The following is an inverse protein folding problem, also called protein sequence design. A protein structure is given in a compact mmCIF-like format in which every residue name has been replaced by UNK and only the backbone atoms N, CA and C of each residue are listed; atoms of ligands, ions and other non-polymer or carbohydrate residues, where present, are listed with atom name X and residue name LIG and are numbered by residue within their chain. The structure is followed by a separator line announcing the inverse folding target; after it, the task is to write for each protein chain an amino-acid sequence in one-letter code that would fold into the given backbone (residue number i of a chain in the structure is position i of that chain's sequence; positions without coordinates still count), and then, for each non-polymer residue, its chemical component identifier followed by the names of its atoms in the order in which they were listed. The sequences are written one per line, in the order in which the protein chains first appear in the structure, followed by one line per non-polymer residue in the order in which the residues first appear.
data_IF_977287968907
#
_entry.id   IF_977287968907
#
_cell.length_a   1.000
_cell.length_b   1.000
_cell.length_c   1.000
_cell.angle_alpha   90.00
_cell.angle_beta   90.00
_cell.angle_gamma   90.00
#
_symmetry.space_group_name_H-M   'P 1'
#
loop_
_entity.id
_entity.type
_entity.pdbx_description
1 polymer ?
#
# COMPACT_ATOMS: atom_id res chain seq x y z
N UNK A 1 -26.05 -2.33 7.40
CA UNK A 1 -26.20 -1.65 6.45
C UNK A 1 -24.49 -1.44 5.68
N UNK A 2 -24.16 -1.54 4.60
CA UNK A 2 -23.25 -1.51 3.87
C UNK A 2 -21.90 -0.41 4.66
N UNK A 3 -22.53 0.51 4.65
CA UNK A 3 -21.52 1.48 5.89
C UNK A 3 -21.52 1.03 7.10
N UNK A 4 -22.05 0.22 7.96
CA UNK A 4 -22.03 -0.18 9.53
C UNK A 4 -20.63 -1.42 9.40
N UNK A 5 -20.76 -2.56 8.32
CA UNK A 5 -19.59 -3.13 8.20
C UNK A 5 -19.01 -2.89 7.96
N UNK A 6 -18.46 -1.65 7.23
CA UNK A 6 -17.67 -1.30 6.92
C UNK A 6 -16.62 -0.54 7.70
N UNK A 7 -17.46 0.32 8.85
CA UNK A 7 -16.27 1.05 9.83
C UNK A 7 -16.61 -0.35 10.57
N UNK A 8 -17.35 -1.22 11.23
CA UNK A 8 -16.91 -2.43 11.91
C UNK A 8 -15.61 -2.46 11.45
N UNK A 9 -15.16 -3.38 9.89
CA UNK A 9 -14.30 -3.22 9.56
C UNK A 9 -12.94 -2.97 9.88
N UNK A 10 -12.76 -1.39 9.90
CA UNK A 10 -11.96 -0.51 10.01
C UNK A 10 -11.44 -0.28 11.42
N UNK A 11 -12.68 -0.58 12.31
CA UNK A 11 -12.31 -0.72 14.26
C UNK A 11 -11.88 -2.05 14.50
N UNK A 12 -12.41 -3.10 14.02
CA UNK A 12 -11.57 -4.31 14.23
C UNK A 12 -10.30 -4.39 13.79
N UNK A 13 -10.23 -3.78 12.64
CA UNK A 13 -8.35 -3.40 11.88
C UNK A 13 -7.45 -3.19 12.88
N UNK A 14 -7.78 -1.42 13.61
CA UNK A 14 -7.32 -0.90 14.38
C UNK A 14 -7.05 -1.62 15.93
N UNK A 15 -7.99 -2.03 16.86
CA UNK A 15 -7.94 -3.43 17.58
C UNK A 15 -7.12 -4.51 17.38
N UNK A 16 -6.78 -4.90 16.17
CA UNK A 16 -5.72 -6.19 15.73
C UNK A 16 -6.35 -7.30 15.79
N UNK A 17 -7.99 -7.04 15.66
CA UNK A 17 -8.45 -7.82 15.36
C UNK A 17 -8.70 -8.34 13.83
N UNK A 18 -7.84 -8.99 12.75
CA UNK A 18 -7.95 -8.73 11.60
C UNK A 18 -9.07 -9.89 11.19
N UNK A 19 -9.27 -10.90 11.95
CA UNK A 19 -10.37 -12.36 11.34
C UNK A 19 -11.67 -11.06 11.07
N UNK A 20 -11.63 -10.47 12.45
CA UNK A 20 -13.19 -9.78 12.60
C UNK A 20 -13.59 -8.77 11.61
N UNK A 21 -12.17 -8.20 10.95
CA UNK A 21 -12.14 -6.95 10.51
C UNK A 21 -12.14 -7.38 8.66
N UNK A 22 -12.35 -8.46 8.75
CA UNK A 22 -12.45 -9.52 6.89
C UNK A 22 -13.86 -10.15 7.07
N UNK A 23 -14.46 -10.15 8.03
CA UNK A 23 -15.58 -11.12 8.06
C UNK A 23 -16.41 -9.27 7.76
N UNK A 24 -15.86 -8.90 8.81
CA UNK A 24 -17.12 -7.19 8.59
C UNK A 24 -17.22 -7.06 6.91
N UNK A 25 -15.19 -7.01 6.64
CA UNK A 25 -15.74 -6.85 5.30
C UNK A 25 -16.14 -7.17 4.26
N UNK A 26 -16.62 -8.65 4.34
CA UNK A 26 -16.85 -9.26 3.63
C UNK A 26 -18.24 -9.64 3.42
N UNK A 27 -19.14 -9.03 4.65
CA UNK A 27 -20.99 -8.98 5.06
C UNK A 27 -20.79 -7.59 3.45
N UNK A 28 -19.55 -6.37 3.81
CA UNK A 28 -20.08 -5.22 3.23
C UNK A 28 -20.22 -5.27 1.74
N UNK A 29 -19.45 -6.16 1.19
CA UNK A 29 -18.75 -6.26 -0.02
C UNK A 29 -20.25 -7.59 -0.45
N UNK A 30 -20.73 -8.37 0.64
CA UNK A 30 -22.24 -9.36 0.06
C UNK A 30 -23.16 -8.00 -0.40
N UNK A 31 -23.36 -6.80 0.03
CA UNK A 31 -24.14 -5.80 -0.41
C UNK A 31 -23.97 -5.00 -1.30
N UNK A 32 -22.31 -4.70 -1.57
CA UNK A 32 -21.99 -4.05 -2.70
C UNK A 32 -20.40 -4.72 -3.30
N UNK A 33 -20.47 -5.08 -4.22
CA UNK A 33 -19.51 -5.72 -3.94
C UNK A 33 -18.25 -5.09 -4.91
N UNK A 34 -18.41 -3.66 -5.39
CA UNK A 34 -17.73 -2.79 -6.07
C UNK A 34 -17.47 -1.70 -5.28
N UNK A 35 -17.16 -1.95 -3.72
CA UNK A 35 -17.21 -0.76 -2.60
C UNK A 35 -15.84 -0.52 -2.64
N UNK A 36 -15.09 0.08 -3.48
CA UNK A 36 -13.79 0.50 -3.53
C UNK A 36 -13.01 0.48 -2.33
N UNK A 37 -13.63 1.41 -1.46
CA UNK A 37 -12.98 1.82 -0.09
C UNK A 37 -12.47 0.84 0.83
N UNK A 38 -13.99 -0.31 1.10
CA UNK A 38 -13.35 -1.71 1.30
C UNK A 38 -12.72 -2.26 0.48
N UNK A 39 -12.68 -2.66 -0.68
CA UNK A 39 -11.78 -3.47 -1.62
C UNK A 39 -10.16 -3.14 -1.17
N UNK A 40 -10.14 -1.52 -0.92
CA UNK A 40 -8.44 -1.29 -0.65
C UNK A 40 -8.55 -1.74 0.69
N UNK A 41 -9.05 -0.81 1.16
CA UNK A 41 -8.40 -1.25 2.26
C UNK A 41 -8.07 -3.04 2.88
N UNK A 42 -9.61 -3.56 2.32
CA UNK A 42 -9.05 -5.09 2.76
C UNK A 42 -7.80 -5.73 1.80
N UNK A 43 -7.76 -4.95 0.67
CA UNK A 43 -6.78 -5.74 -0.39
C UNK A 43 -5.49 -5.41 0.30
N UNK A 44 -5.67 -3.85 1.03
CA UNK A 44 -3.84 -4.03 1.61
C UNK A 44 -3.57 -4.49 2.75
N UNK A 45 -4.74 -4.76 3.73
CA UNK A 45 -4.21 -5.14 5.07
C UNK A 45 -4.13 -7.22 4.91
N UNK A 46 -4.30 -7.24 3.42
CA UNK A 46 -4.16 -8.61 3.16
C UNK A 46 -2.54 -9.04 2.80
N UNK A 47 -2.39 -7.87 2.23
CA UNK A 47 -1.18 -7.72 1.75
C UNK A 47 -0.24 -7.57 2.74
N UNK A 48 0.28 -6.37 3.55
CA UNK A 48 0.67 -6.30 4.75
C UNK A 48 0.84 -7.24 5.26
N UNK A 49 -0.22 -8.63 5.19
CA UNK A 49 0.13 -9.93 5.97
C UNK A 49 0.95 -10.49 5.62
N UNK A 50 1.11 -10.90 4.24
CA UNK A 50 1.60 -11.55 3.73
C UNK A 50 0.55 -12.35 3.03
N UNK A 51 -0.52 -12.46 3.26
CA UNK A 51 -1.72 -13.13 3.06
C UNK A 51 -2.42 -13.04 1.52
N UNK A 52 -3.08 -13.94 0.97
CA UNK A 52 -4.13 -14.38 -0.39
C UNK A 52 -3.64 -13.12 -1.33
N UNK A 53 -2.41 -12.65 -1.43
CA UNK A 53 -2.00 -12.07 -2.78
C UNK A 53 -2.98 -11.58 -4.02
N UNK A 54 -3.40 -12.73 -4.15
CA UNK A 54 -4.10 -12.80 -5.68
C UNK A 54 -5.11 -12.38 -5.17
N UNK A 55 -5.84 -12.70 -4.13
CA UNK A 55 -7.39 -11.82 -3.46
C UNK A 55 -6.84 -10.75 -3.82
N UNK A 56 -5.67 -10.14 -2.95
CA UNK A 56 -5.57 -8.61 -2.77
C UNK A 56 -5.75 -7.80 -4.21
N UNK A 57 -4.76 -8.31 -5.16
CA UNK A 57 -4.26 -8.14 -6.33
C UNK A 57 -6.12 -7.71 -6.80
N UNK A 58 -7.03 -8.96 -7.51
CA UNK A 58 -8.43 -8.97 -7.48
C UNK A 58 -8.90 -7.45 -7.36
N UNK A 59 -8.85 -7.63 -5.90
CA UNK A 59 -9.65 -6.83 -5.33
C UNK A 59 -9.20 -5.28 -5.49
N UNK A 60 -7.73 -5.29 -5.90
CA UNK A 60 -7.01 -3.65 -5.57
C UNK A 60 -6.89 -3.00 -7.29
N UNK A 61 -7.03 -4.23 -8.14
CA UNK A 61 -7.48 -3.88 -9.73
C UNK A 61 -8.40 -3.29 -9.66
N UNK A 62 -10.30 -3.28 -9.22
CA UNK A 62 -11.37 -2.89 -9.39
C UNK A 62 -10.74 -1.59 -8.81
N UNK A 63 -10.53 -0.91 -7.52
CA UNK A 63 -9.91 0.23 -7.75
C UNK A 63 -9.68 1.04 -8.46
N UNK A 64 -8.37 0.92 -9.13
CA UNK A 64 -7.56 1.44 -10.10
C UNK A 64 -8.43 1.43 -11.53
N UNK A 65 -9.05 0.51 -11.46
CA UNK A 65 -10.13 0.50 -12.83
C UNK A 65 -11.00 1.64 -12.27
N UNK A 66 -11.54 1.99 -11.52
CA UNK A 66 -12.79 2.98 -11.33
C UNK A 66 -12.19 4.31 -11.07
N UNK A 67 -11.27 4.53 -9.83
CA UNK A 67 -10.15 5.68 -10.00
C UNK A 67 -8.70 5.40 -10.37
N UNK A 68 -8.26 5.88 -11.35
CA UNK A 68 -7.01 5.61 -12.06
C UNK A 68 -6.12 6.42 -11.45
N UNK A 69 -6.45 7.39 -10.89
CA UNK A 69 -5.50 8.64 -10.87
C UNK A 69 -5.40 8.56 -9.07
N UNK A 70 -5.70 7.84 -8.72
CA UNK A 70 -6.13 7.79 -7.02
C UNK A 70 -4.43 7.28 -6.12
N UNK A 71 -3.56 8.18 -6.30
CA UNK A 71 -2.64 7.92 -5.17
C UNK A 71 -2.21 7.07 -4.14
N UNK A 72 -3.69 6.63 -3.60
CA UNK A 72 -3.92 5.78 -2.21
C UNK A 72 -3.64 4.15 -3.00
N UNK A 73 -4.45 3.92 -3.97
CA UNK A 73 -4.93 3.02 -4.48
C UNK A 73 -4.28 2.66 -5.44
N UNK A 74 -3.30 3.55 -5.96
CA UNK A 74 -1.89 3.05 -7.07
C UNK A 74 -1.17 2.74 -6.05
N UNK A 75 -0.77 2.68 -4.96
CA UNK A 75 0.33 2.58 -3.72
C UNK A 75 -0.09 1.20 -3.62
N UNK A 76 -1.67 0.94 -3.26
CA UNK A 76 -1.86 -0.12 -2.75
C UNK A 76 -2.04 -1.14 -3.96
N UNK A 77 -2.33 -1.08 -4.78
CA UNK A 77 -1.82 -1.69 -6.17
C UNK A 77 -0.29 -2.27 -6.54
N UNK A 78 0.33 -1.22 -6.66
CA UNK A 78 1.57 -1.22 -6.68
C UNK A 78 2.49 -2.23 -5.49
N UNK A 79 2.51 -1.92 -4.69
CA UNK A 79 2.26 -2.70 -3.61
C UNK A 79 2.47 -4.47 -3.31
N UNK A 80 1.30 -4.46 -3.70
CA UNK A 80 0.43 -5.70 -3.82
C UNK A 80 1.45 -6.37 -5.37
N UNK A 81 1.87 -5.65 -6.46
CA UNK A 81 2.72 -6.53 -7.19
C UNK A 81 4.11 -6.35 -6.79
N UNK A 82 4.94 -6.02 -5.67
CA UNK A 82 6.11 -5.83 -5.09
C UNK A 82 6.11 -7.06 -4.28
N UNK A 83 5.47 -7.50 -3.21
CA UNK A 83 4.82 -8.26 -3.21
C UNK A 83 5.08 -9.72 -3.39
N UNK A 84 4.24 -9.36 -4.99
CA UNK A 84 3.98 -10.96 -5.55
C UNK A 84 5.75 -11.18 -6.45
N UNK A 85 6.58 -10.45 -6.09
CA UNK A 85 7.90 -10.30 -6.88
C UNK A 85 8.29 -9.83 -7.92
N UNK A 86 7.01 -8.40 -8.52
CA UNK A 86 7.06 -7.99 -9.76
C UNK A 86 7.11 -6.50 -9.32
N UNK A 87 8.32 -6.43 -8.67
CA UNK A 87 9.20 -4.89 -8.83
C UNK A 87 8.99 -3.77 -9.93
N UNK A 88 9.59 -4.50 -11.16
CA UNK A 88 9.39 -4.20 -12.60
C UNK A 88 8.09 -3.66 -12.67
N UNK A 89 7.01 -4.27 -12.60
CA UNK A 89 5.41 -3.73 -12.93
C UNK A 89 4.81 -2.96 -12.18
N UNK A 90 5.45 -2.80 -11.17
CA UNK A 90 5.06 -2.13 -9.76
C UNK A 90 5.72 -0.62 -9.98
N UNK A 91 6.43 -0.71 -10.53
CA UNK A 91 7.35 0.68 -10.58
C UNK A 91 6.36 1.54 -11.02
N UNK A 92 5.58 1.59 -12.20
CA UNK A 92 4.72 2.31 -13.13
C UNK A 92 3.70 2.71 -12.32
N UNK A 93 2.97 2.26 -11.09
CA UNK A 93 1.88 2.42 -10.79
C UNK A 93 2.54 3.58 -9.64
N UNK A 94 3.70 3.65 -8.75
CA UNK A 94 4.14 4.62 -7.65
C UNK A 94 4.31 5.76 -8.38
N UNK A 95 5.18 5.67 -9.62
CA UNK A 95 5.43 7.05 -10.94
C UNK A 95 4.42 7.44 -11.08
N UNK A 96 2.91 7.15 -11.25
CA UNK A 96 1.65 7.49 -11.45
C UNK A 96 1.48 8.26 -10.06
N UNK A 97 1.60 7.37 -9.10
CA UNK A 97 1.17 7.91 -7.87
C UNK A 97 1.71 9.63 -7.46
N UNK A 98 3.24 9.76 -8.06
CA UNK A 98 4.10 10.94 -7.77
C UNK A 98 3.39 11.96 -8.10
N UNK A 99 2.41 11.63 -9.45
CA UNK A 99 2.34 12.77 -9.99
C UNK A 99 0.58 13.08 -9.74
N UNK A 100 0.25 12.69 -8.45
CA UNK A 100 -1.45 13.10 -8.30
C UNK A 100 -1.31 12.43 -6.79
N UNK A 101 -0.20 13.53 -6.03
CA UNK A 101 -0.21 13.56 -4.55
C UNK A 101 0.42 12.34 -3.55
N UNK A 102 1.27 11.38 -4.04
CA UNK A 102 1.81 10.70 -3.07
C UNK A 102 3.41 10.91 -2.67
N UNK A 103 3.40 12.61 -3.21
CA UNK A 103 4.81 12.80 -2.80
C UNK A 103 3.78 13.77 -1.21
N UNK A 104 2.96 13.22 -0.96
CA UNK A 104 2.52 14.20 0.12
C UNK A 104 2.48 12.89 1.32
N UNK A 105 2.67 11.95 0.75
CA UNK A 105 2.07 10.80 1.68
C UNK A 105 3.82 9.77 2.20
N UNK A 106 4.17 9.82 3.25
CA UNK A 106 5.86 9.16 3.97
C UNK A 106 5.49 7.82 3.45
N UNK A 107 4.54 7.34 3.41
CA UNK A 107 4.11 5.68 3.21
C UNK A 107 4.01 5.40 1.86
N UNK A 108 3.84 6.09 1.03
CA UNK A 108 3.50 5.78 -0.71
C UNK A 108 5.00 6.15 -1.73
N UNK A 109 5.47 6.93 -0.81
CA UNK A 109 7.15 7.54 -1.12
C UNK A 109 8.35 6.63 -0.50
N UNK A 110 7.97 5.88 0.66
CA UNK A 110 8.60 4.85 1.23
C UNK A 110 8.44 3.25 0.41
N UNK A 111 7.45 2.86 0.34
CA UNK A 111 7.12 2.15 -0.92
C UNK A 111 7.48 1.98 -2.46
N UNK A 112 7.98 3.01 -2.54
CA UNK A 112 8.10 3.28 -4.23
C UNK A 112 9.42 3.33 -3.91
N UNK A 113 10.16 3.65 -3.23
CA UNK A 113 11.66 3.45 -2.59
C UNK A 113 12.14 2.40 -2.30
N UNK A 114 11.19 1.29 -1.74
CA UNK A 114 11.65 -0.08 -1.96
C UNK A 114 11.78 -0.69 -2.94
N UNK A 115 10.66 -0.47 -3.71
CA UNK A 115 10.70 -0.93 -5.33
C UNK A 115 11.95 -0.17 -6.03
N UNK A 116 12.40 0.92 -5.83
CA UNK A 116 13.35 1.12 -6.68
C UNK A 116 14.37 0.41 -6.02
N UNK A 117 15.00 0.46 -4.69
CA UNK A 117 16.08 -0.32 -4.19
C UNK A 117 16.15 -1.84 -4.73
N UNK A 118 14.56 -2.52 -4.91
CA UNK A 118 14.50 -4.20 -5.29
C UNK A 118 15.21 -4.08 -7.04
N UNK A 119 15.20 -2.71 -7.62
CA UNK A 119 15.35 -2.64 -8.59
C UNK A 119 17.30 -2.31 -8.90
N UNK A 120 17.58 -2.00 -7.88
CA UNK A 120 19.02 -1.91 -7.70
C UNK A 120 19.24 0.17 -8.42
N UNK A 121 18.08 0.70 -8.36
CA UNK A 121 18.17 2.21 -8.74
C UNK A 121 18.31 2.67 -7.39
N UNK A 122 19.04 2.99 -6.82
CA UNK A 122 19.77 3.39 -5.52
C UNK A 122 19.40 4.68 -5.45
N UNK A 123 20.34 5.33 -6.26
CA UNK A 123 20.24 6.90 -5.98
C UNK A 123 18.79 7.23 -6.18
N UNK A 124 17.60 7.00 -7.07
CA UNK A 124 16.49 7.15 -6.65
C UNK A 124 16.01 7.06 -5.31
N UNK A 125 15.92 5.94 -5.19
CA UNK A 125 15.32 4.91 -3.77
C UNK A 125 16.19 6.11 -2.41
N UNK A 126 17.10 6.77 -2.52
CA UNK A 126 17.16 7.75 -1.16
C UNK A 126 16.56 8.76 -1.69
N UNK A 127 16.63 9.67 -2.90
CA UNK A 127 16.23 10.46 -3.24
C UNK A 127 14.13 10.45 -2.44
N UNK A 128 13.56 9.63 -2.92
CA UNK A 128 12.41 9.22 -2.17
C UNK A 128 11.81 8.88 -0.32
N UNK A 129 13.30 8.18 -0.37
CA UNK A 129 13.44 7.87 1.39
C UNK A 129 13.49 8.94 1.78
N UNK A 130 14.44 10.33 1.73
CA UNK A 130 14.56 11.39 1.82
C UNK A 130 13.78 12.15 1.89
N UNK A 131 12.95 12.09 1.17
CA UNK A 131 11.34 13.24 0.92
C UNK A 131 10.71 12.19 2.14
N UNK A 132 10.55 10.84 2.00
CA UNK A 132 9.63 10.43 3.05
C UNK A 132 10.07 10.66 4.67
N UNK A 133 11.24 10.55 4.82
CA UNK A 133 11.81 11.14 6.23
C UNK A 133 11.33 12.44 6.39
N UNK A 134 11.76 13.10 5.50
CA UNK A 134 10.70 14.42 5.95
C UNK A 134 9.41 14.84 6.19
N UNK A 135 8.75 13.82 5.55
CA UNK A 135 7.01 13.88 5.75
C UNK A 135 6.78 13.20 6.70
N UNK A 136 7.34 12.23 7.17
CA UNK A 136 7.35 11.20 7.89
C UNK A 136 6.72 11.41 10.01
N UNK A 137 5.75 11.19 9.97
CA UNK A 137 4.98 12.17 11.42
C UNK A 137 4.67 10.84 12.38
N UNK A 138 5.07 9.84 12.09
CA UNK A 138 4.72 8.36 12.87
C UNK A 138 4.09 7.96 11.67
N UNK A 139 3.52 7.80 10.91
CA UNK A 139 3.14 6.81 9.64
C UNK A 139 3.89 5.49 9.48
N UNK A 140 5.01 5.81 9.64
CA UNK A 140 5.89 5.02 9.28
C UNK A 140 7.08 4.92 10.38
N UNK A 141 6.89 3.70 10.97
CA UNK A 141 7.71 4.38 13.00
C UNK A 141 8.73 3.71 12.88
N UNK A 142 9.13 2.77 11.60
CA UNK A 142 10.85 1.85 11.30
C UNK A 142 11.82 2.53 10.51
N UNK A 143 10.85 3.83 9.64
CA UNK A 143 11.41 4.37 8.48
C UNK A 143 12.85 4.30 8.68
N UNK A 144 13.76 5.43 9.64
CA UNK A 144 14.58 6.12 9.90
C UNK A 144 15.51 5.20 9.98
N UNK A 145 15.11 3.74 11.27
CA UNK A 145 16.58 2.43 10.86
C UNK A 145 16.37 1.87 9.93
N UNK A 146 15.26 1.66 9.13
CA UNK A 146 15.28 0.69 7.88
C UNK A 146 16.01 1.76 6.82
N UNK A 147 15.91 2.78 6.64
CA UNK A 147 16.71 3.28 5.82
C UNK A 147 18.13 3.23 5.58
N UNK A 148 18.52 3.46 6.83
CA UNK A 148 20.39 3.65 7.33
C UNK A 148 20.26 2.36 7.20
N UNK A 149 19.77 1.14 7.09
CA UNK A 149 19.99 -0.36 6.86
C UNK A 149 20.12 -0.41 5.85
N UNK A 150 19.62 -0.27 4.69
CA UNK A 150 19.09 -0.04 3.25
C UNK A 150 20.28 0.31 2.96
N UNK A 151 20.65 1.89 3.18
CA UNK A 151 22.15 2.69 2.71
C UNK A 151 23.47 1.90 3.13
N UNK A 152 23.30 1.45 4.14
CA UNK A 152 24.49 0.51 4.26
C UNK A 152 24.53 -0.78 3.14
N UNK A 153 23.47 -1.23 3.05
CA UNK A 153 23.64 -2.49 1.89
C UNK A 153 23.82 -2.13 0.61
N UNK A 154 23.73 -0.88 0.32
CA UNK A 154 23.83 -0.44 -0.74
C UNK A 154 25.40 0.15 -1.66
N UNK A 155 26.49 -0.04 -0.01
CA UNK A 155 27.97 0.23 -0.34
C UNK A 155 28.48 -1.00 -0.26
N UNK A 156 27.72 -2.16 -0.30
CA UNK A 156 28.68 -3.80 -0.73
C UNK A 156 28.39 -3.84 -1.87
#
# INVERSE_FOLDING_TARGET
TLRAWSTMGDIYHQLGENKKAYKAYDKALKINPDYIYVLNNYAYYLSVEGRKLKKAYNMSKVTIEAEPDNATYLDTFGWILYLQGKPLEAKPFFKHAMLYGGKDSAVIMDHYAEVLYALKEYDLAMVYWNMALKKNDGDVPDLEERVRLRKQSMKK
#
